data_IF_447365608536
#
_entry.id   IF_447365608536
#
_cell.length_a   1.000
_cell.length_b   1.000
_cell.length_c   1.000
_cell.angle_alpha   90.00
_cell.angle_beta   90.00
_cell.angle_gamma   90.00
#
_symmetry.space_group_name_H-M   'P 1'
#
loop_
_entity.id
_entity.type
_entity.pdbx_description
1 polymer ?
#
# COMPACT_ATOMS: atom_id res chain seq x y z
N UNK A 1 34.80 5.69 29.11
CA UNK A 1 34.40 4.54 29.13
C UNK A 1 34.69 4.33 27.64
N UNK A 2 35.64 3.21 27.39
CA UNK A 2 35.71 2.67 26.13
C UNK A 2 34.59 2.79 25.13
N UNK A 3 34.82 3.46 23.90
CA UNK A 3 33.67 2.54 22.72
C UNK A 3 34.36 1.69 22.57
N UNK A 4 33.76 0.53 23.00
CA UNK A 4 34.04 -0.75 22.74
C UNK A 4 33.44 -0.91 21.66
N UNK A 5 34.59 -0.54 20.35
CA UNK A 5 34.13 -0.71 19.01
C UNK A 5 32.96 -1.49 18.71
N UNK A 6 31.91 -0.94 18.00
CA UNK A 6 30.30 -1.32 17.98
C UNK A 6 30.59 -3.28 16.62
N UNK A 7 30.41 -4.06 16.91
CA UNK A 7 30.81 -5.11 16.20
C UNK A 7 29.20 -5.88 15.52
N UNK A 8 28.94 -5.34 14.35
CA UNK A 8 28.14 -5.81 13.56
C UNK A 8 27.56 -7.12 14.17
N UNK A 9 28.41 -7.85 13.67
CA UNK A 9 28.21 -9.15 13.79
C UNK A 9 27.53 -9.67 15.41
N UNK A 10 28.12 -8.76 16.60
CA UNK A 10 27.45 -9.71 17.79
C UNK A 10 26.09 -9.29 18.06
N UNK A 11 25.05 -8.26 17.07
CA UNK A 11 24.31 -7.76 17.43
C UNK A 11 23.10 -7.97 16.03
N UNK A 12 23.54 -8.99 14.94
CA UNK A 12 22.29 -9.83 13.85
C UNK A 12 21.54 -10.57 15.33
N UNK A 13 20.31 -10.71 15.21
CA UNK A 13 19.27 -11.34 15.94
C UNK A 13 19.28 -12.74 14.46
N UNK A 14 20.43 -14.06 14.85
CA UNK A 14 20.30 -15.08 13.89
C UNK A 14 19.25 -15.84 14.13
N UNK A 15 17.87 -15.66 15.46
CA UNK A 15 16.32 -16.04 15.18
C UNK A 15 16.17 -15.80 13.87
N UNK A 16 16.33 -14.64 12.90
CA UNK A 16 15.65 -14.51 11.70
C UNK A 16 15.96 -14.81 10.51
N UNK A 17 17.12 -15.53 10.55
CA UNK A 17 17.93 -16.34 9.25
C UNK A 17 17.03 -17.10 8.78
N UNK A 18 16.15 -17.47 9.20
CA UNK A 18 14.82 -18.58 8.58
C UNK A 18 14.24 -17.71 7.48
N UNK A 19 14.52 -16.53 8.01
CA UNK A 19 13.69 -15.31 6.77
C UNK A 19 14.40 -14.50 6.26
N UNK A 20 15.92 -15.39 6.01
CA UNK A 20 16.69 -14.32 5.21
C UNK A 20 16.60 -13.67 3.64
N UNK A 21 15.50 -14.26 3.20
CA UNK A 21 14.92 -13.59 2.07
C UNK A 21 13.59 -12.44 2.30
N UNK A 22 13.33 -12.22 3.27
CA UNK A 22 12.25 -11.20 3.96
C UNK A 22 12.35 -9.90 4.23
N UNK A 23 11.75 -9.12 3.72
CA UNK A 23 11.63 -7.08 4.15
C UNK A 23 12.57 -7.17 5.27
N UNK A 24 11.96 -8.45 6.47
CA UNK A 24 11.93 -8.11 8.16
C UNK A 24 13.73 -8.27 8.14
N UNK A 25 14.59 -9.29 7.46
CA UNK A 25 15.93 -9.51 7.58
C UNK A 25 16.46 -8.83 6.56
N UNK A 26 16.15 -8.00 5.74
CA UNK A 26 16.47 -7.00 5.07
C UNK A 26 16.88 -5.76 5.76
N UNK A 27 15.44 -5.39 6.42
CA UNK A 27 15.64 -3.91 7.40
C UNK A 27 16.44 -4.16 8.79
N UNK A 28 16.55 -5.38 9.55
CA UNK A 28 17.55 -5.38 10.89
C UNK A 28 19.08 -5.37 9.99
N UNK A 29 19.25 -6.61 9.21
CA UNK A 29 20.73 -6.35 9.09
C UNK A 29 20.90 -4.95 8.39
N UNK A 30 20.19 -4.28 7.63
CA UNK A 30 20.53 -2.67 7.54
C UNK A 30 20.69 -1.89 8.68
N UNK A 31 20.03 -2.11 9.62
CA UNK A 31 19.61 -1.62 10.82
C UNK A 31 20.81 -1.46 11.38
N UNK A 32 21.24 -2.69 11.75
CA UNK A 32 22.36 -3.15 12.52
C UNK A 32 23.79 -2.53 11.71
N UNK A 33 23.76 -3.12 10.48
CA UNK A 33 25.36 -2.02 9.92
C UNK A 33 24.82 -0.65 9.94
N UNK A 34 24.50 0.04 9.91
CA UNK A 34 23.96 1.04 10.21
C UNK A 34 23.58 1.95 11.45
N UNK A 35 24.04 1.12 12.30
CA UNK A 35 23.40 1.61 13.53
C UNK A 35 24.25 3.06 14.55
N UNK A 36 23.42 3.79 15.11
CA UNK A 36 23.91 5.11 15.52
C UNK A 36 24.20 6.47 14.09
N UNK A 37 23.41 5.57 12.93
CA UNK A 37 23.67 6.74 11.94
C UNK A 37 21.91 6.81 11.65
N UNK A 38 21.40 8.34 11.36
CA UNK A 38 20.41 8.71 10.90
C UNK A 38 20.23 8.11 9.06
N UNK A 39 18.79 8.50 9.26
CA UNK A 39 18.59 7.78 7.76
C UNK A 39 19.11 8.34 6.92
N UNK A 40 19.19 9.28 6.52
CA UNK A 40 20.02 9.79 5.29
C UNK A 40 22.05 9.69 5.43
N UNK A 41 22.05 9.23 6.59
CA UNK A 41 23.31 8.99 6.32
C UNK A 41 23.75 6.62 6.55
N UNK A 42 23.06 6.24 6.10
CA UNK A 42 22.93 5.26 5.91
C UNK A 42 23.06 4.77 4.49
N UNK A 43 24.61 3.97 4.93
CA UNK A 43 25.46 3.72 3.43
C UNK A 43 25.95 2.06 3.62
N UNK A 44 25.74 1.54 4.56
CA UNK A 44 26.12 0.43 4.61
C UNK A 44 25.49 -0.72 4.15
N UNK A 45 25.72 -1.41 3.03
CA UNK A 45 24.25 -2.39 2.08
C UNK A 45 25.15 -3.70 2.72
N UNK A 46 24.81 -4.73 3.16
CA UNK A 46 25.23 -5.73 4.01
C UNK A 46 25.19 -6.97 2.82
N UNK A 47 25.51 -6.67 1.76
CA UNK A 47 25.82 -8.22 0.36
C UNK A 47 26.59 -9.26 1.23
N UNK A 48 27.18 -9.48 2.05
CA UNK A 48 27.54 -10.51 2.37
C UNK A 48 26.70 -11.64 2.95
N UNK A 49 25.30 -11.23 3.50
CA UNK A 49 24.51 -11.32 4.58
C UNK A 49 23.31 -11.81 3.32
N UNK A 50 23.32 -11.49 1.97
CA UNK A 50 22.26 -12.04 1.06
C UNK A 50 22.77 -13.21 0.09
N UNK A 51 22.49 -14.48 0.74
CA UNK A 51 22.89 -15.47 -0.08
C UNK A 51 21.81 -16.09 -0.91
N UNK A 52 20.51 -16.52 -0.40
CA UNK A 52 19.47 -16.60 -1.62
C UNK A 52 19.09 -15.30 -2.14
N UNK A 53 18.00 -15.69 -3.19
CA UNK A 53 16.92 -14.43 -4.06
C UNK A 53 15.59 -14.39 -3.06
N UNK A 54 15.03 -13.05 -2.74
CA UNK A 54 15.32 -12.17 -3.75
C UNK A 54 16.41 -11.20 -3.34
N UNK A 55 16.83 -11.38 -2.26
CA UNK A 55 17.85 -10.15 -1.72
C UNK A 55 19.15 -10.12 -2.43
N UNK A 56 20.31 -11.79 -2.93
CA UNK A 56 20.55 -11.95 -3.64
C UNK A 56 21.25 -11.53 -5.23
N UNK A 57 19.73 -10.96 -5.56
CA UNK A 57 19.82 -10.51 -7.03
C UNK A 57 19.64 -9.00 -6.89
N UNK A 58 19.17 -8.72 -5.74
CA UNK A 58 19.51 -7.23 -5.47
C UNK A 58 20.51 -6.45 -6.22
N UNK A 59 20.38 -5.32 -7.41
CA UNK A 59 21.40 -4.63 -7.99
C UNK A 59 22.51 -3.62 -6.64
N UNK A 60 23.27 -3.15 -7.34
CA UNK A 60 23.94 -1.97 -6.33
C UNK A 60 23.11 -0.93 -6.46
N UNK A 61 22.66 -0.41 -7.36
CA UNK A 61 21.76 0.96 -7.74
C UNK A 61 20.43 0.67 -7.67
N UNK A 62 20.15 -0.34 -7.04
CA UNK A 62 18.22 -0.58 -6.50
C UNK A 62 18.91 -1.24 -4.91
N UNK A 63 19.78 -1.32 -4.91
CA UNK A 63 20.55 -1.72 -2.89
C UNK A 63 20.59 -0.19 -2.30
N UNK A 64 21.10 0.58 -2.71
CA UNK A 64 20.84 1.55 -2.54
C UNK A 64 19.53 2.69 -2.01
N UNK A 65 18.92 2.24 -2.74
CA UNK A 65 17.39 2.73 -2.58
C UNK A 65 16.42 1.64 -1.81
N UNK A 66 16.75 0.36 -1.63
CA UNK A 66 16.44 -0.45 -0.52
C UNK A 66 16.72 0.07 0.49
N UNK A 67 17.82 0.58 0.77
CA UNK A 67 18.95 0.99 2.13
C UNK A 67 18.06 1.89 2.58
N UNK A 68 17.31 3.43 1.75
CA UNK A 68 16.21 3.77 2.12
C UNK A 68 15.31 3.55 2.94
N UNK A 69 14.41 2.83 2.07
CA UNK A 69 13.69 1.94 2.16
C UNK A 69 13.45 1.18 3.37
N UNK A 70 14.33 0.38 4.16
CA UNK A 70 15.13 0.20 5.26
C UNK A 70 15.48 1.07 6.04
N UNK A 71 15.75 2.34 6.10
CA UNK A 71 15.76 3.22 6.96
C UNK A 71 14.69 4.08 7.46
N UNK A 72 13.90 4.04 6.24
CA UNK A 72 12.06 5.10 6.07
C UNK A 72 11.53 3.79 6.97
N UNK A 73 11.62 2.39 7.07
CA UNK A 73 10.78 1.58 7.96
C UNK A 73 11.45 1.43 9.53
N UNK A 74 12.91 1.10 9.88
CA UNK A 74 13.48 0.93 10.93
C UNK A 74 12.88 2.59 11.36
N UNK A 75 12.89 3.61 11.39
CA UNK A 75 13.25 4.87 11.91
C UNK A 75 11.46 5.48 11.99
N UNK A 76 10.34 4.73 11.58
CA UNK A 76 9.52 5.24 11.69
C UNK A 76 8.82 4.31 12.16
N UNK A 77 8.19 4.75 13.29
CA UNK A 77 7.43 3.39 14.10
C UNK A 77 6.22 3.65 13.96
N UNK A 78 5.93 4.50 13.05
CA UNK A 78 4.19 4.08 12.22
C UNK A 78 4.11 2.81 10.80
N UNK A 79 5.46 2.44 10.48
CA UNK A 79 5.83 1.30 9.59
C UNK A 79 6.14 0.15 10.78
N UNK A 80 5.31 -1.06 10.04
CA UNK A 80 5.61 -2.17 10.57
C UNK A 80 5.97 -3.46 9.44
N UNK A 81 6.73 -4.87 9.64
CA UNK A 81 6.90 -5.39 8.43
C UNK A 81 6.52 -6.78 8.92
N UNK A 82 6.21 -7.52 8.29
CA UNK A 82 5.69 -9.13 9.04
C UNK A 82 5.84 -9.77 8.08
N UNK A 83 5.61 -11.11 8.13
CA UNK A 83 5.69 -12.18 7.31
C UNK A 83 5.09 -13.49 7.50
N UNK A 84 4.12 -13.41 6.45
CA UNK A 84 3.19 -14.59 6.37
C UNK A 84 4.02 -15.89 5.94
N UNK A 85 4.01 -17.28 6.70
CA UNK A 85 4.60 -18.17 6.20
C UNK A 85 4.07 -19.06 5.79
N UNK A 86 3.52 -19.35 4.22
CA UNK A 86 2.56 -20.39 3.61
C UNK A 86 3.42 -21.53 2.57
N UNK A 87 2.35 -22.08 2.35
CA UNK A 87 3.04 -23.43 1.85
C UNK A 87 2.34 -23.57 0.73
N UNK A 88 2.72 -24.06 -0.48
CA UNK A 88 2.47 -23.64 -1.73
C UNK A 88 2.06 -25.50 -2.77
N UNK A 89 1.45 -25.86 -3.08
CA UNK A 89 1.91 -26.95 -3.71
C UNK A 89 2.91 -26.90 -4.72
N UNK A 90 4.01 -27.70 -4.71
CA UNK A 90 5.11 -28.07 -5.65
C UNK A 90 5.49 -29.25 -6.04
N UNK A 91 6.22 -29.20 -7.51
CA UNK A 91 6.34 -30.20 -8.11
C UNK A 91 7.02 -31.71 -7.17
N UNK A 92 7.76 -31.06 -6.23
CA UNK A 92 8.92 -31.82 -5.50
C UNK A 92 8.11 -32.24 -3.70
N UNK A 93 6.67 -31.69 -4.19
CA UNK A 93 6.67 -31.22 -2.26
C UNK A 93 5.85 -30.11 -2.29
N UNK A 94 5.06 -30.19 -0.96
CA UNK A 94 5.30 -28.20 -0.92
C UNK A 94 6.25 -27.15 -0.38
N UNK A 95 5.97 -26.65 -1.11
CA UNK A 95 7.05 -24.89 -1.75
C UNK A 95 7.05 -23.96 -0.29
N UNK A 96 7.64 -23.40 0.86
CA UNK A 96 7.48 -22.74 1.64
C UNK A 96 7.70 -21.40 -0.18
N UNK A 97 6.52 -20.41 0.54
CA UNK A 97 6.67 -19.06 0.26
C UNK A 97 6.03 -18.08 1.38
N UNK A 98 6.65 -17.30 1.31
CA UNK A 98 6.90 -16.08 2.45
C UNK A 98 6.17 -15.00 1.76
N UNK A 99 5.03 -14.26 2.09
CA UNK A 99 4.61 -12.96 1.68
C UNK A 99 5.20 -11.92 2.76
N UNK A 100 5.89 -10.79 2.20
CA UNK A 100 6.16 -9.71 3.14
C UNK A 100 4.90 -9.04 3.29
N UNK A 101 4.44 -9.02 4.28
CA UNK A 101 3.46 -7.91 5.13
C UNK A 101 3.84 -6.49 5.47
N UNK A 102 4.05 -5.20 4.68
CA UNK A 102 4.19 -4.13 5.05
C UNK A 102 2.75 -3.10 5.96
N UNK A 103 2.72 -3.06 7.08
CA UNK A 103 1.52 -2.07 7.78
C UNK A 103 1.90 -0.73 8.04
N UNK A 104 1.16 0.13 7.57
CA UNK A 104 1.59 1.04 7.38
C UNK A 104 0.27 2.37 8.16
N UNK A 105 0.68 3.06 9.43
CA UNK A 105 -0.25 3.95 10.45
C UNK A 105 0.17 5.19 9.76
N UNK A 106 -1.06 5.77 8.97
CA UNK A 106 -0.92 7.39 8.59
C UNK A 106 -1.11 8.33 9.86
N UNK A 107 -0.49 9.50 9.27
CA UNK A 107 -0.66 10.60 11.10
C UNK A 107 -1.74 10.85 11.28
N UNK A 108 -3.28 10.62 10.60
CA UNK A 108 -4.31 10.15 11.31
C UNK A 108 -4.99 9.17 11.86
N UNK A 109 -4.16 8.51 11.93
CA UNK A 109 -4.26 6.80 12.32
C UNK A 109 -4.94 5.75 11.55
N UNK A 110 -4.73 6.40 10.09
CA UNK A 110 -5.19 5.24 9.25
C UNK A 110 -4.28 4.15 9.17
N UNK A 111 -4.99 2.67 9.15
CA UNK A 111 -3.91 1.61 8.99
C UNK A 111 -4.17 0.99 7.55
N UNK A 112 -2.51 1.11 6.78
CA UNK A 112 -2.72 0.21 5.45
C UNK A 112 -1.81 -1.08 4.97
N UNK A 113 -2.44 -2.05 4.38
CA UNK A 113 -1.36 -2.86 4.33
C UNK A 113 -1.13 -2.79 3.22
N UNK A 114 -0.07 -3.01 2.67
CA UNK A 114 1.21 -3.77 1.37
C UNK A 114 1.40 -4.97 1.58
N UNK A 115 0.89 -5.53 0.26
CA UNK A 115 0.93 -7.31 0.08
C UNK A 115 2.42 -7.15 -0.78
N UNK A 116 3.78 -7.60 -0.12
CA UNK A 116 4.42 -7.71 -1.28
C UNK A 116 4.55 -8.83 -1.76
N UNK A 117 5.30 -8.93 -2.94
CA UNK A 117 5.57 -10.44 -4.10
C UNK A 117 6.22 -11.01 -3.30
N UNK A 118 6.71 -12.08 -2.92
CA UNK A 118 7.86 -12.74 -2.37
C UNK A 118 9.04 -12.79 -2.78
N UNK A 119 9.21 -12.49 -4.46
CA UNK A 119 10.34 -12.24 -4.59
C UNK A 119 11.12 -10.55 -4.65
N UNK A 120 10.02 -9.79 -4.30
CA UNK A 120 10.34 -8.39 -4.09
C UNK A 120 10.48 -7.65 -5.33
N UNK A 121 9.81 -7.80 -6.50
CA UNK A 121 9.80 -7.25 -7.57
C UNK A 121 8.71 -6.40 -8.17
N UNK A 122 7.62 -6.89 -6.89
CA UNK A 122 6.55 -5.29 -6.67
C UNK A 122 5.46 -5.55 -5.80
N UNK A 123 4.39 -5.25 -5.44
CA UNK A 123 3.78 -5.49 -4.92
C UNK A 123 2.31 -5.82 -5.41
N UNK A 124 1.64 -6.81 -4.63
CA UNK A 124 0.33 -8.19 -4.60
C UNK A 124 -0.77 -6.99 -4.91
N UNK A 125 -1.08 -6.53 -3.21
CA UNK A 125 -2.17 -5.77 -3.13
C UNK A 125 -2.19 -4.73 -1.86
N UNK A 126 -2.79 -3.54 -2.09
CA UNK A 126 -2.71 -2.16 -1.22
C UNK A 126 -4.19 -2.09 -0.13
N UNK A 127 -4.21 -2.68 0.98
CA UNK A 127 -5.24 -2.96 1.39
C UNK A 127 -5.60 -1.68 2.06
N UNK A 128 -7.10 -1.36 1.90
CA UNK A 128 -7.27 -0.07 3.00
C UNK A 128 -8.05 -0.71 3.90
N UNK A 129 -8.66 -0.77 5.54
CA UNK A 129 -10.04 -1.20 5.58
C UNK A 129 -10.29 0.36 6.29
N UNK A 130 -11.21 0.97 5.82
CA UNK A 130 -11.75 1.89 6.01
C UNK A 130 -13.22 2.24 5.97
N UNK A 131 -14.21 2.31 6.43
CA UNK A 131 -15.31 3.82 6.52
C UNK A 131 -14.85 4.80 6.56
N UNK A 132 -16.15 5.46 6.85
CA UNK A 132 -16.83 6.70 7.05
C UNK A 132 -15.59 7.42 8.38
N UNK A 133 -15.53 6.08 9.22
CA UNK A 133 -14.99 6.45 10.57
C UNK A 133 -13.47 6.96 10.83
N UNK A 134 -13.19 6.51 9.97
CA UNK A 134 -11.63 6.70 9.62
C UNK A 134 -11.32 7.99 9.08
N UNK A 135 -12.21 8.87 8.03
CA UNK A 135 -11.91 9.93 7.29
C UNK A 135 -11.05 11.24 8.74
N UNK A 136 -9.88 12.03 7.97
CA UNK A 136 -9.69 12.81 9.28
C UNK A 136 -10.55 13.91 9.34
N UNK A 137 -11.00 14.23 10.71
CA UNK A 137 -11.76 15.44 11.09
C UNK A 137 -11.48 16.89 10.11
N UNK A 138 -9.88 16.94 9.47
CA UNK A 138 -9.69 18.21 8.54
C UNK A 138 -10.40 17.59 7.22
N UNK A 139 -10.31 16.86 7.05
CA UNK A 139 -11.26 16.56 5.41
C UNK A 139 -12.49 16.14 5.47
N UNK A 140 -13.14 16.42 6.67
CA UNK A 140 -14.62 16.02 6.75
C UNK A 140 -15.21 17.40 5.42
N UNK A 141 -14.76 18.28 5.74
CA UNK A 141 -15.21 19.26 4.78
C UNK A 141 -15.49 18.77 3.43
N UNK A 142 -14.60 17.99 2.85
CA UNK A 142 -14.70 17.04 1.03
C UNK A 142 -15.90 16.25 1.48
N UNK A 143 -15.94 15.60 2.63
CA UNK A 143 -16.94 14.61 3.15
C UNK A 143 -18.63 15.12 2.96
N UNK A 144 -18.72 16.67 3.36
CA UNK A 144 -20.49 17.59 3.52
C UNK A 144 -20.58 18.07 2.29
N UNK A 145 -19.25 18.43 1.62
CA UNK A 145 -19.63 19.27 0.65
C UNK A 145 -20.56 18.22 -1.15
N UNK A 146 -20.05 17.00 -0.92
CA UNK A 146 -20.06 15.86 -1.52
C UNK A 146 -21.30 14.84 -1.69
N UNK A 147 -21.35 14.48 -0.36
CA UNK A 147 -22.28 13.24 0.14
C UNK A 147 -21.85 11.99 -0.31
N UNK A 148 -20.14 11.86 0.03
CA UNK A 148 -19.35 10.64 -0.82
C UNK A 148 -19.59 9.59 0.37
N UNK A 149 -19.78 8.36 0.01
CA UNK A 149 -20.06 7.05 0.73
C UNK A 149 -18.27 6.94 0.73
N UNK A 150 -17.83 6.50 1.92
CA UNK A 150 -16.63 5.67 1.75
C UNK A 150 -16.56 4.34 2.11
N UNK A 151 -16.42 3.31 1.63
CA UNK A 151 -16.57 1.73 1.41
C UNK A 151 -15.90 1.47 2.91
N UNK A 152 -16.29 0.52 3.41
CA UNK A 152 -15.66 -0.06 4.80
C UNK A 152 -14.49 -0.62 4.55
N UNK A 153 -14.56 -1.13 3.28
CA UNK A 153 -12.53 -1.90 2.43
C UNK A 153 -12.78 -1.46 1.38
N UNK A 154 -11.14 -1.07 1.13
CA UNK A 154 -10.65 -0.68 -0.07
C UNK A 154 -9.11 -0.98 -0.38
N UNK A 155 -9.01 -1.56 -1.53
CA UNK A 155 -8.06 -2.63 -2.16
C UNK A 155 -7.19 -1.23 -3.11
N UNK A 156 -6.49 -0.69 -2.77
CA UNK A 156 -6.15 0.41 -3.60
C UNK A 156 -5.00 -0.42 -4.51
N UNK A 157 -5.30 -0.30 -6.35
CA UNK A 157 -4.42 -0.65 -6.87
C UNK A 157 -3.88 0.19 -7.66
N UNK A 158 -2.56 0.50 -7.10
CA UNK A 158 -1.79 1.67 -6.89
C UNK A 158 -0.70 0.30 -7.57
N UNK A 159 -0.30 0.48 -8.71
CA UNK A 159 0.35 -0.49 -9.14
C UNK A 159 2.05 0.28 -9.08
N UNK A 160 3.29 -0.52 -8.89
CA UNK A 160 4.23 0.27 -9.23
C UNK A 160 4.44 0.68 -10.56
N UNK A 161 4.70 1.72 -10.63
CA UNK A 161 5.05 2.88 -12.08
C UNK A 161 5.95 1.62 -13.11
N UNK A 162 5.69 1.60 -14.58
CA UNK A 162 6.15 1.21 -15.02
C UNK A 162 7.50 1.69 -15.48
N UNK A 163 8.79 0.54 -15.31
CA UNK A 163 9.88 1.45 -15.48
C UNK A 163 10.48 1.74 -14.64
N UNK A 164 9.79 1.86 -13.63
CA UNK A 164 10.36 2.57 -11.84
C UNK A 164 10.89 1.36 -11.45
N UNK A 165 12.10 0.94 -10.69
CA UNK A 165 12.47 -0.06 -9.97
C UNK A 165 11.31 0.44 -8.43
N UNK A 166 11.17 -1.33 -7.99
CA UNK A 166 9.97 -1.25 -7.18
C UNK A 166 10.40 -0.79 -5.99
N UNK A 167 11.85 0.01 -5.01
CA UNK A 167 11.95 0.18 -4.13
C UNK A 167 12.18 1.51 -3.88
N UNK A 168 11.82 2.53 -5.34
CA UNK A 168 11.66 3.44 -5.75
C UNK A 168 10.32 3.92 -5.38
N UNK A 169 9.53 3.07 -6.51
CA UNK A 169 7.80 2.93 -5.50
C UNK A 169 7.48 3.01 -4.64
N UNK A 170 7.86 2.07 -3.85
CA UNK A 170 7.85 1.46 -2.55
C UNK A 170 8.02 2.68 -1.94
N UNK A 171 9.15 3.18 -1.73
CA UNK A 171 9.72 4.09 -0.74
C UNK A 171 8.63 5.53 -0.86
N UNK A 172 8.31 5.74 -2.16
CA UNK A 172 7.22 6.85 -2.59
C UNK A 172 5.58 6.52 -1.93
N UNK A 173 5.71 5.60 -2.07
CA UNK A 173 4.27 4.73 -1.67
C UNK A 173 4.48 5.18 -0.01
N UNK A 174 5.56 4.51 0.91
CA UNK A 174 5.66 4.99 1.89
C UNK A 174 5.18 6.04 2.60
N UNK A 175 5.75 7.09 2.00
CA UNK A 175 5.55 8.38 2.60
C UNK A 175 4.45 9.03 1.97
N UNK A 176 4.02 8.67 1.30
CA UNK A 176 2.24 8.89 0.57
C UNK A 176 1.23 8.63 1.70
N UNK A 177 1.71 7.35 2.02
CA UNK A 177 1.03 6.18 3.12
C UNK A 177 0.68 6.83 4.45
N UNK A 178 1.98 7.28 4.87
CA UNK A 178 2.49 8.14 5.69
C UNK A 178 1.72 9.81 6.18
N UNK A 179 1.31 10.68 5.33
CA UNK A 179 0.65 11.92 5.13
C UNK A 179 -0.91 11.30 5.31
N UNK A 180 -0.69 10.45 4.38
CA UNK A 180 -2.06 9.92 4.41
C UNK A 180 -3.32 11.05 3.16
N UNK A 181 -3.19 12.36 3.49
CA UNK A 181 -3.82 12.88 2.93
C UNK A 181 -4.09 13.15 1.57
N UNK A 182 -3.08 12.87 0.39
CA UNK A 182 -3.59 12.21 -0.72
C UNK A 182 -3.96 11.35 -1.04
N UNK A 183 -3.97 10.00 -0.25
CA UNK A 183 -4.67 8.77 -0.29
C UNK A 183 -5.69 9.36 0.22
N UNK A 184 -6.22 9.99 1.08
CA UNK A 184 -7.50 10.73 1.42
C UNK A 184 -8.33 11.60 -0.02
N UNK A 185 -7.52 12.23 -0.49
CA UNK A 185 -8.17 13.14 -1.29
C UNK A 185 -8.20 12.41 -2.57
N UNK A 186 -7.53 11.62 -2.70
CA UNK A 186 -8.11 10.48 -3.81
C UNK A 186 -9.18 9.30 -3.62
N UNK A 187 -8.98 9.08 -2.55
CA UNK A 187 -10.02 8.15 -1.88
C UNK A 187 -11.80 8.74 -2.13
N UNK A 188 -11.67 10.29 -1.87
CA UNK A 188 -12.95 10.88 -1.44
C UNK A 188 -13.27 11.34 -2.95
N UNK A 189 -12.43 11.76 -4.17
CA UNK A 189 -12.98 11.90 -5.51
C UNK A 189 -13.70 10.74 -6.44
N UNK A 190 -14.17 9.75 -5.39
CA UNK A 190 -14.90 8.49 -5.81
C UNK A 190 -16.15 8.48 -5.25
N UNK A 191 -17.17 8.19 -6.71
CA UNK A 191 -18.11 8.12 -5.59
C UNK A 191 -18.82 6.73 -5.87
N UNK A 192 -19.52 6.16 -4.97
CA UNK A 192 -20.12 4.66 -5.26
C UNK A 192 -21.46 5.64 -5.77
N UNK A 193 -22.04 4.42 -6.40
CA UNK A 193 -22.98 4.54 -7.45
C UNK A 193 -23.35 3.35 -7.25
N UNK A 194 -24.91 3.24 -7.66
CA UNK A 194 -25.56 1.86 -7.36
C UNK A 194 -26.37 2.13 -8.76
N UNK A 195 -26.53 0.97 -9.90
CA UNK A 195 -27.41 1.24 -11.25
C UNK A 195 -28.84 0.50 -10.87
N UNK A 196 -29.69 1.78 -10.93
CA UNK A 196 -31.11 1.50 -10.66
C UNK A 196 -31.88 0.73 -11.71
N UNK A 197 -31.40 0.00 -12.83
CA UNK A 197 -31.41 -1.18 -13.86
C UNK A 197 -31.28 -2.52 -13.08
N UNK A 198 -30.30 -2.91 -12.81
CA UNK A 198 -29.73 -4.53 -12.06
C UNK A 198 -29.11 -4.48 -10.83
N UNK A 199 -29.07 -3.05 -10.09
CA UNK A 199 -29.21 -2.83 -8.49
C UNK A 199 -27.40 -3.51 -8.29
N UNK A 200 -27.11 -3.08 -9.85
CA UNK A 200 -25.33 -3.19 -9.30
C UNK A 200 -24.37 -2.11 -8.39
N UNK A 201 -23.69 -2.46 -7.99
CA UNK A 201 -22.91 -0.87 -7.60
C UNK A 201 -21.38 -1.24 -7.48
N UNK A 202 -21.03 0.02 -8.09
CA UNK A 202 -19.53 0.61 -8.40
C UNK A 202 -18.98 1.86 -8.22
N UNK A 203 -18.13 2.13 -8.30
CA UNK A 203 -17.36 3.56 -8.23
C UNK A 203 -16.83 4.29 -9.41
N UNK A 204 -17.63 5.35 -9.55
CA UNK A 204 -16.50 6.66 -10.83
C UNK A 204 -16.41 7.33 -9.96
N UNK A 205 -15.31 7.96 -10.34
CA UNK A 205 -14.32 8.86 -10.60
C UNK A 205 -15.14 9.79 -10.55
N UNK A 206 -15.21 11.08 -9.45
CA UNK A 206 -16.21 12.56 -9.96
C UNK A 206 -16.29 13.19 -10.68
N UNK A 207 -15.10 13.51 -11.81
CA UNK A 207 -15.59 14.28 -12.97
C UNK A 207 -16.16 12.95 -13.98
N UNK A 208 -16.34 11.84 -14.19
CA UNK A 208 -16.53 11.24 -14.73
C UNK A 208 -18.41 11.23 -14.13
N UNK A 209 -18.21 10.90 -13.05
CA UNK A 209 -19.81 11.16 -13.09
C UNK A 209 -20.46 12.55 -12.84
N UNK A 210 -19.61 13.50 -13.00
CA UNK A 210 -20.34 14.98 -13.03
C UNK A 210 -20.54 14.89 -14.97
N UNK A 211 -19.57 14.25 -15.67
CA UNK A 211 -19.74 14.27 -17.13
C UNK A 211 -21.11 13.29 -17.33
N UNK A 212 -21.54 12.78 -16.56
CA UNK A 212 -23.03 11.54 -16.94
C UNK A 212 -23.87 12.78 -17.32
N UNK A 213 -24.55 12.53 -18.16
CA UNK A 213 -26.03 13.39 -18.37
C UNK A 213 -26.71 12.74 -17.55
N UNK A 214 -27.13 14.40 -16.75
CA UNK A 214 -28.46 14.85 -15.52
C UNK A 214 -27.47 14.77 -14.27
N UNK A 215 -26.06 14.33 -14.00
CA UNK A 215 -25.54 14.59 -13.27
C UNK A 215 -24.90 16.42 -12.45
N UNK A 216 -24.98 16.85 -13.82
CA UNK A 216 -24.71 18.19 -13.46
C UNK A 216 -26.02 19.02 -12.37
N UNK A 217 -25.72 20.38 -11.42
CA UNK A 217 -26.71 21.12 -10.97
C UNK A 217 -27.49 21.47 -12.11
N UNK A 218 -28.74 21.22 -12.68
CA UNK A 218 -29.20 21.51 -13.49
C UNK A 218 -29.74 21.06 -15.06
N UNK A 219 -29.23 19.97 -15.21
CA UNK A 219 -29.20 19.03 -16.38
C UNK A 219 -31.12 18.76 -16.50
N UNK A 220 -31.46 18.78 -17.27
CA UNK A 220 -32.58 17.95 -17.63
C UNK A 220 -32.74 16.60 -18.19
N UNK A 221 -31.61 15.80 -18.55
CA UNK A 221 -31.22 15.28 -19.42
C UNK A 221 -30.16 13.82 -19.17
N UNK A 222 -30.93 12.89 -17.86
CA UNK A 222 -30.62 11.54 -17.68
C UNK A 222 -30.40 10.99 -16.44
N UNK A 223 -31.85 11.66 -15.20
CA UNK A 223 -31.78 11.29 -14.58
C UNK A 223 -31.76 9.52 -14.15
N UNK A 224 -31.76 8.61 -15.15
CA UNK A 224 -32.69 6.89 -15.12
C UNK A 224 -31.21 6.22 -14.66
N UNK A 225 -30.04 5.98 -14.54
CA UNK A 225 -29.08 5.29 -14.38
C UNK A 225 -28.58 4.86 -13.01
N UNK A 226 -27.66 6.07 -12.17
CA UNK A 226 -27.05 5.64 -11.22
C UNK A 226 -27.68 6.82 -9.83
N UNK A 227 -27.67 6.29 -8.83
CA UNK A 227 -27.74 6.76 -7.87
C UNK A 227 -26.73 6.71 -6.53
N UNK A 228 -26.06 7.92 -5.68
CA UNK A 228 -25.57 7.53 -4.53
C UNK A 228 -26.30 6.90 -3.17
N UNK A 229 -25.35 5.70 -3.00
CA UNK A 229 -26.49 5.28 -2.31
C UNK A 229 -26.66 5.69 -0.60
N UNK A 230 -27.66 5.84 -0.33
CA UNK A 230 -28.26 6.53 1.15
C UNK A 230 -28.04 5.96 1.90
N UNK A 231 -27.40 6.71 3.08
CA UNK A 231 -26.92 6.24 4.58
C UNK A 231 -27.89 4.73 4.87
N UNK A 232 -28.36 3.84 4.57
CA UNK A 232 -29.38 2.81 4.82
C UNK A 232 -29.15 1.63 4.30
N UNK A 233 -28.09 1.56 3.52
CA UNK A 233 -27.84 -0.23 2.57
C UNK A 233 -27.54 -1.39 3.88
N UNK A 234 -28.66 -1.79 4.89
CA UNK A 234 -28.56 -3.07 5.21
C UNK A 234 -27.48 -3.63 4.90
N UNK A 235 -26.57 -3.78 6.14
CA UNK A 235 -25.85 -5.10 5.89
C UNK A 235 -26.29 -6.38 5.12
N UNK A 236 -26.36 -6.51 3.78
CA UNK A 236 -26.23 -8.31 3.30
C UNK A 236 -25.80 -8.07 1.69
N UNK A 237 -25.46 -9.41 1.95
CA UNK A 237 -24.97 -9.60 0.07
C UNK A 237 -23.87 -8.82 -0.42
N UNK A 238 -22.61 -10.41 0.23
CA UNK A 238 -21.02 -10.36 -0.71
C UNK A 238 -20.73 -9.37 -1.70
N UNK A 239 -20.48 -7.44 -0.82
CA UNK A 239 -19.53 -6.47 -1.41
C UNK A 239 -18.87 -6.14 -0.75
N UNK A 240 -17.84 -7.24 0.30
CA UNK A 240 -17.11 -6.72 0.61
C UNK A 240 -15.71 -6.00 0.52
N UNK A 241 -15.41 -6.26 -0.67
CA UNK A 241 -13.90 -5.97 -1.13
C UNK A 241 -14.13 -5.47 -2.15
N UNK A 242 -13.81 -3.77 -2.50
CA UNK A 242 -13.83 -2.60 -3.08
C UNK A 242 -12.54 -2.48 -4.03
N UNK A 243 -12.11 -2.71 -5.38
CA UNK A 243 -10.95 -2.50 -6.06
C UNK A 243 -10.62 -0.81 -6.45
N UNK A 244 -10.16 -0.04 -6.08
CA UNK A 244 -9.99 1.39 -6.89
C UNK A 244 -8.54 1.47 -7.40
N UNK A 245 -8.38 1.60 -8.69
CA UNK A 245 -7.39 1.53 -9.80
C UNK A 245 -7.10 2.65 -10.03
N UNK A 246 -5.93 3.39 -9.80
CA UNK A 246 -5.31 4.96 -10.22
C UNK A 246 -5.83 5.17 -12.08
N UNK A 247 -5.48 3.86 -12.78
CA UNK A 247 -6.04 3.58 -14.06
C UNK A 247 -6.96 3.56 -14.81
N UNK A 248 -8.27 3.12 -13.91
CA UNK A 248 -9.49 3.02 -14.51
C UNK A 248 -10.17 4.66 -14.44
N UNK A 249 -9.74 5.66 -14.49
CA UNK A 249 -9.83 6.95 -15.02
C UNK A 249 -9.78 7.26 -16.38
N UNK A 250 -10.64 8.45 -16.61
CA UNK A 250 -10.58 8.58 -18.27
C UNK A 250 -9.49 8.62 -18.87
N UNK A 251 -7.73 8.83 -18.41
CA UNK A 251 -7.04 8.74 -19.31
C UNK A 251 -6.11 7.25 -19.05
N UNK A 252 -6.62 6.36 -18.77
CA UNK A 252 -6.60 5.21 -18.62
C UNK A 252 -5.90 4.55 -20.09
N UNK A 253 -4.29 3.68 -19.99
CA UNK A 253 -3.99 3.67 -20.96
C UNK A 253 -4.74 2.64 -21.90
N UNK A 254 -5.44 2.53 -23.52
CA UNK A 254 -5.82 1.45 -23.86
C UNK A 254 -6.04 -0.03 -23.98
N UNK A 255 -4.92 -0.92 -23.32
CA UNK A 255 -4.54 -1.97 -23.15
C UNK A 255 -4.63 -2.27 -21.80
N UNK A 256 -5.70 -2.68 -21.06
CA UNK A 256 -5.89 -3.79 -20.44
C UNK A 256 -7.46 -4.64 -20.61
#
# INVERSE_FOLDING_TARGET
MSDDAYEPMDHIDWDLIDKDHTIEWLVHLCEVYNRGKVANQWTNWPEDFFWEPPLSTITEEHGQMWLHVAALISQNPGITVSYTHNTVPGRFGPVPVFSNDISVTGRFGSEFKIKMMPDLSDWAEIEHPQGVACVPEELHHLLKEHGNYVPETVYLCWESPRDIPTPVGLYSLLLALLDETKVWEYLLDYIATECRGCHDTGFHHREDYLRQPGSAPGSLVGWDQFRPPYPSVKEDEDTKNYYLCRWCGPDAPDHH
#
